data_IF_226824193250
#
_entry.id   IF_226824193250
#
_cell.length_a   1.000
_cell.length_b   1.000
_cell.length_c   1.000
_cell.angle_alpha   90.00
_cell.angle_beta   90.00
_cell.angle_gamma   90.00
#
_symmetry.space_group_name_H-M   'P 1'
#
loop_
_entity.id
_entity.type
_entity.pdbx_description
1 polymer ?
#
# COMPACT_ATOMS: atom_id res chain seq x y z
N UNK A 1 32.26 64.54 59.61
CA UNK A 1 31.48 65.74 59.28
C UNK A 1 31.67 65.35 57.84
N UNK A 2 31.17 65.74 56.57
CA UNK A 2 29.60 64.95 56.74
C UNK A 2 29.62 64.79 54.79
N UNK A 3 28.99 63.54 54.76
CA UNK A 3 27.35 63.31 54.33
C UNK A 3 27.66 64.06 52.59
N UNK A 4 27.13 62.72 51.74
CA UNK A 4 26.18 62.59 51.10
C UNK A 4 26.09 61.72 50.13
N UNK A 5 25.25 60.54 50.67
CA UNK A 5 23.96 60.00 49.75
C UNK A 5 24.31 60.01 48.25
N UNK A 6 23.62 58.33 47.44
CA UNK A 6 23.07 58.01 46.27
C UNK A 6 23.68 58.83 45.25
N UNK A 7 23.07 58.37 43.78
CA UNK A 7 22.37 56.97 43.63
C UNK A 7 23.31 56.25 42.26
N UNK A 8 22.54 55.21 41.89
CA UNK A 8 22.78 54.40 40.54
C UNK A 8 23.29 54.07 39.22
N UNK A 9 23.33 52.78 38.25
CA UNK A 9 23.20 52.93 37.49
C UNK A 9 24.88 52.18 36.73
N UNK A 10 25.35 51.65 36.17
CA UNK A 10 24.49 50.30 34.89
C UNK A 10 25.00 49.54 34.64
N UNK A 11 24.84 48.50 34.13
CA UNK A 11 24.84 47.33 33.26
C UNK A 11 26.11 46.87 33.05
N UNK A 12 26.82 45.95 32.30
CA UNK A 12 26.76 45.06 31.56
C UNK A 12 27.96 43.61 31.94
N UNK A 13 27.04 42.41 30.93
CA UNK A 13 27.69 41.21 30.89
C UNK A 13 26.83 40.14 30.91
N UNK A 14 25.62 40.23 30.13
CA UNK A 14 24.27 38.86 29.91
C UNK A 14 25.35 37.48 29.49
N UNK A 15 25.93 37.00 30.29
CA UNK A 15 25.93 35.69 29.52
C UNK A 15 25.43 34.90 29.06
N UNK A 16 24.96 35.11 27.57
CA UNK A 16 23.94 34.07 26.93
C UNK A 16 24.94 33.26 26.68
N UNK A 17 25.18 31.98 27.89
CA UNK A 17 25.45 30.59 27.03
C UNK A 17 24.36 29.81 26.35
N UNK A 18 23.99 29.92 24.90
CA UNK A 18 23.33 29.12 23.99
C UNK A 18 23.62 27.69 24.66
N UNK A 19 22.97 27.02 25.31
CA UNK A 19 22.85 25.73 25.42
C UNK A 19 21.93 25.44 24.21
N UNK A 20 22.16 25.25 23.07
CA UNK A 20 22.16 24.11 21.85
C UNK A 20 21.06 23.22 22.40
N UNK A 21 19.84 22.97 22.40
CA UNK A 21 18.68 22.00 22.93
C UNK A 21 19.01 21.48 21.33
N UNK A 22 19.70 20.21 21.74
CA UNK A 22 19.42 18.97 20.96
C UNK A 22 18.73 18.16 20.73
N UNK A 23 17.81 19.02 20.32
CA UNK A 23 15.83 17.86 20.47
C UNK A 23 16.55 16.89 19.30
N UNK A 24 16.60 15.72 19.50
CA UNK A 24 16.80 14.43 18.70
C UNK A 24 15.42 14.36 18.96
N UNK A 25 14.45 14.64 18.02
CA UNK A 25 13.01 14.33 18.47
C UNK A 25 12.78 12.50 17.26
N UNK A 26 13.24 11.31 18.82
CA UNK A 26 13.29 10.61 18.54
C UNK A 26 11.31 10.53 18.07
N UNK A 27 11.16 10.13 16.53
CA UNK A 27 10.08 10.22 16.32
C UNK A 27 9.57 8.52 16.45
N UNK A 28 9.13 8.03 17.05
CA UNK A 28 8.49 6.42 17.71
C UNK A 28 7.76 6.32 16.51
N UNK A 29 8.04 5.76 15.82
CA UNK A 29 7.29 5.13 14.31
C UNK A 29 6.71 4.56 15.28
N UNK A 30 5.26 4.51 15.38
CA UNK A 30 4.43 3.84 15.65
C UNK A 30 3.89 2.83 14.64
N UNK A 31 5.05 1.62 14.35
CA UNK A 31 4.69 0.84 13.12
C UNK A 31 2.83 -0.07 14.08
N UNK A 32 2.57 0.77 13.18
CA UNK A 32 0.42 0.32 12.94
C UNK A 32 0.98 -0.33 11.66
N UNK A 33 0.83 -1.91 11.49
CA UNK A 33 1.00 -2.50 10.16
C UNK A 33 0.26 -1.57 9.20
N UNK A 34 0.98 -0.91 8.65
CA UNK A 34 0.36 -0.46 7.52
C UNK A 34 0.41 -0.57 6.24
N UNK A 35 -0.90 -0.65 5.49
CA UNK A 35 -1.26 -1.71 4.35
C UNK A 35 -0.78 -0.88 3.23
N UNK A 36 0.99 -0.60 3.04
CA UNK A 36 0.55 0.36 1.90
C UNK A 36 0.08 -0.25 0.48
N UNK A 37 -0.01 -1.11 -0.01
CA UNK A 37 -0.05 -2.15 -1.01
C UNK A 37 -1.46 -2.29 -0.70
N UNK A 38 -2.33 -1.73 -2.14
CA UNK A 38 -3.61 -1.79 -2.68
C UNK A 38 -3.79 -2.26 -4.00
N UNK A 39 -5.27 -3.06 -4.10
CA UNK A 39 -5.43 -3.75 -5.04
C UNK A 39 -6.93 -3.74 -5.62
N UNK A 40 -7.46 -2.51 -6.17
CA UNK A 40 -8.86 -2.51 -6.58
C UNK A 40 -9.38 -3.50 -7.75
N UNK A 41 -10.12 -4.70 -7.39
CA UNK A 41 -10.18 -5.76 -7.79
C UNK A 41 -11.63 -5.33 -8.93
N UNK A 42 -11.71 -5.94 -9.91
CA UNK A 42 -12.74 -5.85 -11.02
C UNK A 42 -12.98 -6.91 -12.28
N UNK A 43 -13.86 -7.29 -12.46
CA UNK A 43 -14.00 -7.71 -13.94
C UNK A 43 -13.61 -7.16 -15.14
N UNK A 44 -13.54 -6.12 -14.93
CA UNK A 44 -12.74 -4.94 -16.53
C UNK A 44 -11.53 -5.00 -16.33
N UNK A 45 -10.75 -5.06 -15.74
CA UNK A 45 -9.13 -5.57 -15.06
C UNK A 45 -8.91 -7.12 -15.18
N UNK A 46 -9.99 -8.08 -15.68
CA UNK A 46 -9.08 -9.29 -16.67
C UNK A 46 -8.74 -9.14 -17.78
N UNK A 47 -7.95 -9.95 -17.95
CA UNK A 47 -7.77 -10.33 -19.74
C UNK A 47 -7.95 -11.74 -20.20
N UNK A 48 -8.96 -11.97 -20.89
CA UNK A 48 -10.03 -10.71 -21.53
C UNK A 48 -10.95 -10.36 -20.48
N UNK A 49 -11.47 -9.02 -20.39
CA UNK A 49 -12.42 -8.62 -19.70
C UNK A 49 -13.63 -9.42 -19.55
N UNK A 50 -13.93 -9.16 -17.72
CA UNK A 50 -14.71 -9.98 -17.22
C UNK A 50 -16.01 -9.46 -17.31
N UNK A 51 -17.59 -9.45 -17.75
CA UNK A 51 -18.52 -9.02 -17.49
C UNK A 51 -19.69 -9.71 -15.87
N UNK A 52 -18.94 -8.70 -14.95
CA UNK A 52 -19.34 -9.44 -13.70
C UNK A 52 -19.97 -8.07 -12.80
N UNK A 53 -20.80 -8.09 -11.94
CA UNK A 53 -20.72 -7.26 -10.69
C UNK A 53 -20.13 -6.97 -9.58
N UNK A 54 -19.48 -8.31 -9.87
CA UNK A 54 -18.80 -8.72 -8.50
C UNK A 54 -16.82 -7.71 -8.52
N UNK A 55 -16.96 -7.50 -7.49
CA UNK A 55 -15.66 -6.11 -7.21
C UNK A 55 -14.86 -6.53 -6.09
N UNK A 56 -13.62 -6.52 -5.71
CA UNK A 56 -12.66 -6.23 -4.28
C UNK A 56 -11.56 -5.30 -3.89
N UNK A 57 -11.13 -5.67 -2.82
CA UNK A 57 -9.99 -5.16 -2.78
C UNK A 57 -9.16 -5.65 -1.89
N UNK A 58 -7.63 -5.74 -2.34
CA UNK A 58 -6.75 -6.09 -2.19
C UNK A 58 -5.42 -5.31 -1.09
N UNK A 59 -5.40 -5.76 0.13
CA UNK A 59 -4.44 -4.81 0.82
C UNK A 59 -3.41 -5.74 1.71
N UNK A 60 -1.78 -5.65 1.32
CA UNK A 60 -0.69 -6.06 1.97
C UNK A 60 0.25 -5.07 2.76
N UNK A 61 0.31 -5.82 3.71
CA UNK A 61 1.84 -5.22 3.94
C UNK A 61 2.67 -4.68 3.59
N UNK A 62 3.85 -3.93 4.25
CA UNK A 62 5.22 -4.00 3.84
C UNK A 62 5.82 -5.27 4.68
N UNK A 63 7.03 -6.14 4.33
CA UNK A 63 7.31 -7.25 4.75
C UNK A 63 7.96 -7.40 6.06
N UNK A 64 7.12 -7.30 7.46
CA UNK A 64 8.11 -7.36 8.78
C UNK A 64 8.38 -8.85 9.56
N UNK A 65 9.09 -9.12 10.28
CA UNK A 65 9.79 -10.12 10.74
C UNK A 65 9.40 -11.71 9.96
N UNK A 66 9.68 -11.38 8.98
CA UNK A 66 9.50 -12.15 7.66
C UNK A 66 8.26 -12.83 7.39
N UNK A 67 6.87 -12.11 7.33
CA UNK A 67 5.81 -11.89 7.26
C UNK A 67 4.88 -10.90 5.89
N UNK A 68 4.37 -10.69 5.08
CA UNK A 68 3.96 -10.09 5.13
C UNK A 68 2.53 -10.44 5.33
N UNK A 69 1.19 -9.46 5.49
CA UNK A 69 -0.24 -9.59 5.43
C UNK A 69 -1.04 -9.39 4.71
N UNK A 70 -1.72 -9.94 4.58
CA UNK A 70 -2.90 -9.64 3.46
C UNK A 70 -4.29 -9.77 3.59
N UNK A 71 -5.10 -9.10 3.44
CA UNK A 71 -6.49 -8.99 3.73
C UNK A 71 -7.25 -9.04 2.25
N UNK A 72 -8.26 -9.56 1.57
CA UNK A 72 -8.33 -9.53 0.73
C UNK A 72 -10.34 -9.50 0.81
N UNK A 73 -11.12 -8.44 0.25
CA UNK A 73 -12.63 -8.53 0.72
C UNK A 73 -13.32 -8.15 -1.10
N UNK A 74 -14.10 -9.58 -0.75
CA UNK A 74 -14.59 -9.56 -2.07
C UNK A 74 -16.14 -9.45 -1.69
N UNK A 75 -16.61 -8.81 -2.91
CA UNK A 75 -18.37 -8.54 -2.95
C UNK A 75 -18.95 -8.82 -4.45
N UNK A 76 -20.08 -9.38 -4.25
CA UNK A 76 -20.79 -10.32 -5.38
C UNK A 76 -20.11 -11.81 -5.89
N UNK A 77 -19.28 -11.96 -4.89
CA UNK A 77 -18.27 -13.25 -4.34
C UNK A 77 -18.42 -13.94 -3.02
N UNK A 78 -19.34 -15.26 -3.20
CA UNK A 78 -19.64 -15.87 -1.85
C UNK A 78 -18.66 -17.16 -2.14
N UNK A 79 -17.93 -17.60 -3.27
CA UNK A 79 -17.55 -18.74 -3.10
C UNK A 79 -16.48 -18.79 -4.18
N UNK A 80 -15.26 -18.26 -3.91
CA UNK A 80 -14.23 -17.98 -4.39
C UNK A 80 -13.83 -19.74 -4.42
N UNK A 81 -13.14 -20.03 -5.77
CA UNK A 81 -12.31 -21.37 -5.93
C UNK A 81 -10.76 -21.31 -6.00
N UNK A 82 -10.34 -20.02 -6.08
CA UNK A 82 -9.15 -19.79 -5.73
C UNK A 82 -8.65 -18.00 -5.78
N UNK A 83 -7.60 -17.74 -5.07
CA UNK A 83 -7.00 -16.32 -5.06
C UNK A 83 -5.84 -16.36 -5.12
N UNK A 84 -4.89 -15.13 -6.15
CA UNK A 84 -3.27 -15.70 -6.41
C UNK A 84 -2.87 -14.21 -6.29
N UNK A 85 -2.09 -14.50 -6.20
CA UNK A 85 -0.79 -13.31 -7.11
C UNK A 85 -0.17 -13.64 -7.78
N UNK A 86 -0.33 -12.61 -9.26
CA UNK A 86 0.24 -13.12 -10.34
C UNK A 86 1.73 -12.69 -10.77
N UNK A 87 2.82 -12.19 -11.52
CA UNK A 87 3.79 -11.47 -11.82
C UNK A 87 3.30 -11.51 -13.18
N UNK A 88 2.97 -10.38 -13.46
CA UNK A 88 2.69 -9.47 -15.01
C UNK A 88 2.14 -8.24 -14.71
N UNK A 89 2.68 -7.01 -15.97
CA UNK A 89 2.28 -5.85 -15.72
C UNK A 89 0.48 -5.75 -16.09
N UNK A 90 0.18 -4.82 -15.72
CA UNK A 90 -1.52 -4.14 -16.06
C UNK A 90 -1.49 -4.82 -17.70
N UNK A 91 -2.59 -5.13 -17.76
CA UNK A 91 -2.82 -5.54 -19.03
C UNK A 91 -2.11 -7.41 -19.56
N UNK A 92 -1.94 -7.58 -19.04
CA UNK A 92 -1.07 -9.08 -18.87
C UNK A 92 -1.12 -10.06 -18.79
N UNK A 93 -1.12 -11.66 -18.96
CA UNK A 93 -1.35 -12.53 -18.30
C UNK A 93 0.22 -13.12 -17.55
N UNK A 94 0.23 -13.39 -16.09
CA UNK A 94 1.23 -13.41 -15.78
C UNK A 94 1.29 -15.18 -15.13
N UNK A 95 2.62 -15.62 -14.63
CA UNK A 95 2.79 -16.84 -14.14
C UNK A 95 1.97 -16.47 -12.29
N UNK A 96 1.93 -17.37 -11.32
CA UNK A 96 1.62 -17.54 -10.68
C UNK A 96 2.32 -17.37 -9.92
N UNK A 97 2.36 -16.85 -8.33
CA UNK A 97 3.66 -16.18 -7.76
C UNK A 97 3.03 -16.57 -6.26
N UNK A 98 1.64 -16.67 -5.96
CA UNK A 98 1.25 -16.96 -4.44
C UNK A 98 0.24 -17.20 -4.40
N UNK A 99 -0.30 -18.52 -3.33
CA UNK A 99 -1.83 -18.42 -2.89
C UNK A 99 -2.54 -17.46 -2.11
N UNK A 100 -3.59 -17.21 -2.07
CA UNK A 100 -4.21 -16.53 -1.28
C UNK A 100 -4.99 -17.18 -0.47
N UNK A 101 -5.95 -18.04 -0.85
CA UNK A 101 -7.30 -18.28 -0.12
C UNK A 101 -7.21 -19.58 0.62
N UNK A 102 -6.29 -20.07 0.24
CA UNK A 102 -6.00 -21.54 1.48
C UNK A 102 -4.55 -21.15 2.52
N UNK A 103 -4.23 -20.29 2.91
CA UNK A 103 -2.99 -19.94 3.86
C UNK A 103 -3.73 -20.03 4.91
N UNK A 104 -2.29 -20.10 6.13
CA UNK A 104 -3.28 -20.80 7.21
C UNK A 104 -4.00 -19.66 8.72
N UNK A 105 -4.95 -19.10 8.39
CA UNK A 105 -5.59 -17.89 8.68
C UNK A 105 -6.74 -17.47 7.89
N UNK A 106 -6.86 -17.78 6.79
CA UNK A 106 -7.95 -17.24 6.46
C UNK A 106 -10.14 -18.08 7.01
N UNK A 107 -10.12 -17.31 8.38
CA UNK A 107 -11.34 -17.03 9.19
C UNK A 107 -11.64 -15.61 8.52
N UNK A 108 -12.82 -15.80 7.51
CA UNK A 108 -13.98 -15.01 7.86
C UNK A 108 -14.84 -15.70 6.53
N UNK A 109 -15.23 -16.44 6.72
CA UNK A 109 -16.16 -17.03 5.34
C UNK A 109 -17.38 -16.31 5.73
N UNK A 110 -17.94 -15.45 4.57
CA UNK A 110 -19.34 -15.26 4.33
C UNK A 110 -19.58 -14.26 5.08
N UNK A 111 -20.02 -12.72 4.72
CA UNK A 111 -20.98 -11.94 4.42
C UNK A 111 -22.05 -12.50 3.63
N UNK A 112 -22.91 -11.63 3.88
CA UNK A 112 -24.52 -11.69 3.40
C UNK A 112 -24.45 -11.60 1.65
N UNK A 113 -23.33 -10.79 0.83
CA UNK A 113 -22.89 -10.87 -0.32
C UNK A 113 -21.35 -10.98 -1.10
N UNK A 114 -20.48 -11.43 0.18
CA UNK A 114 -19.12 -11.45 -0.17
C UNK A 114 -18.89 -12.30 0.87
N UNK A 115 -16.94 -12.56 0.36
CA UNK A 115 -15.89 -12.91 1.10
C UNK A 115 -14.89 -11.80 1.37
N UNK A 116 -14.40 -12.51 2.76
CA UNK A 116 -12.94 -11.65 3.56
C UNK A 116 -12.31 -12.68 3.84
N UNK A 117 -11.14 -12.61 3.16
CA UNK A 117 -9.84 -13.79 3.44
C UNK A 117 -8.64 -13.02 3.67
N UNK A 118 -7.86 -13.31 4.76
CA UNK A 118 -6.63 -13.09 5.16
C UNK A 118 -5.61 -14.28 5.48
N UNK A 119 -4.22 -13.35 5.53
CA UNK A 119 -3.37 -14.49 5.67
C UNK A 119 -1.80 -13.87 5.77
N UNK A 120 -1.24 -14.67 6.37
CA UNK A 120 0.19 -14.22 5.82
C UNK A 120 1.04 -14.91 5.16
N UNK A 121 1.83 -14.04 4.37
CA UNK A 121 3.02 -15.01 3.41
C UNK A 121 4.48 -15.04 3.74
N UNK A 122 4.68 -15.78 3.52
CA UNK A 122 6.49 -16.19 4.28
C UNK A 122 7.03 -16.28 2.66
N UNK A 123 8.27 -15.89 3.09
CA UNK A 123 9.29 -16.54 1.27
C UNK A 123 8.81 -17.81 0.76
N UNK A 124 8.91 -18.82 2.22
CA UNK A 124 8.10 -20.41 1.17
C UNK A 124 6.58 -20.53 0.42
N UNK A 125 6.27 -18.93 0.62
CA UNK A 125 5.00 -19.05 0.28
C UNK A 125 5.13 -18.19 -1.43
N UNK A 126 6.14 -18.23 -1.93
CA UNK A 126 6.87 -18.04 -3.29
C UNK A 126 6.51 -18.87 -3.77
N UNK A 127 6.20 -19.18 -5.27
CA UNK A 127 6.19 -20.20 -6.68
C UNK A 127 6.66 -19.57 -7.62
N UNK A 128 6.55 -20.41 -8.58
CA UNK A 128 6.82 -19.91 -10.39
C UNK A 128 8.11 -19.14 -10.08
N UNK A 129 7.50 -17.78 -10.84
CA UNK A 129 9.40 -17.06 -11.36
C UNK A 129 9.70 -16.32 -9.57
N UNK A 130 8.97 -16.37 -8.72
CA UNK A 130 9.64 -16.17 -7.68
C UNK A 130 9.76 -16.96 -6.31
N UNK A 131 9.85 -18.01 -7.23
CA UNK A 131 10.39 -19.63 -5.74
C UNK A 131 11.38 -19.26 -5.62
N UNK A 132 12.20 -19.78 -4.35
CA UNK A 132 13.07 -19.08 -3.55
C UNK A 132 13.48 -17.49 -3.52
N UNK A 133 13.07 -16.67 -3.81
CA UNK A 133 13.03 -15.42 -3.43
C UNK A 133 12.85 -15.10 -2.47
N UNK A 134 12.60 -13.72 -2.10
CA UNK A 134 12.09 -12.93 -0.21
C UNK A 134 11.00 -12.38 -0.62
N UNK A 135 10.03 -12.21 0.09
CA UNK A 135 9.28 -10.94 0.43
C UNK A 135 9.43 -9.59 0.24
N UNK A 136 10.76 -9.48 0.22
CA UNK A 136 11.54 -8.30 0.23
C UNK A 136 11.55 -8.09 -1.58
N UNK A 137 12.06 -9.40 -2.11
CA UNK A 137 11.81 -9.15 -4.05
C UNK A 137 10.63 -9.15 -4.23
N UNK A 138 9.26 -9.13 -3.43
CA UNK A 138 7.92 -9.50 -3.93
C UNK A 138 7.77 -7.76 -3.43
N UNK A 139 7.91 -7.34 -2.51
CA UNK A 139 7.47 -5.78 -2.37
C UNK A 139 8.10 -5.15 -3.40
N UNK A 140 9.26 -5.13 -3.85
CA UNK A 140 9.93 -4.65 -5.14
C UNK A 140 8.68 -4.66 -6.16
N UNK A 141 8.71 -5.91 -6.56
CA UNK A 141 7.67 -6.31 -7.56
C UNK A 141 6.58 -5.69 -7.28
N UNK A 142 5.76 -5.62 -6.54
CA UNK A 142 4.40 -4.39 -6.29
C UNK A 142 4.76 -3.33 -6.34
N UNK A 143 5.84 -2.38 -6.27
CA UNK A 143 6.62 -1.16 -6.05
C UNK A 143 6.33 -1.21 -7.47
N UNK A 144 7.16 -2.19 -8.46
CA UNK A 144 7.45 -1.58 -9.62
C UNK A 144 5.84 -2.13 -10.59
N UNK A 145 4.71 -2.22 -10.21
CA UNK A 145 3.53 -2.28 -10.70
C UNK A 145 3.46 -4.07 -11.51
N UNK A 146 4.31 -4.87 -11.44
CA UNK A 146 4.76 -6.00 -11.72
C UNK A 146 3.98 -7.43 -11.64
N UNK A 147 3.27 -7.12 -10.42
CA UNK A 147 2.15 -8.21 -9.96
C UNK A 147 0.49 -7.40 -9.35
N UNK A 148 -0.05 -8.81 -9.75
CA UNK A 148 -1.59 -8.47 -9.74
C UNK A 148 -2.32 -9.27 -8.99
N UNK A 149 -3.31 -9.16 -8.06
CA UNK A 149 -4.08 -9.96 -7.92
C UNK A 149 -5.79 -10.40 -8.37
N UNK A 150 -6.19 -11.84 -8.61
CA UNK A 150 -6.74 -12.63 -9.45
C UNK A 150 -7.65 -13.54 -8.22
N UNK A 151 -8.71 -13.62 -8.10
CA UNK A 151 -9.96 -14.28 -7.45
C UNK A 151 -10.80 -15.10 -8.52
N UNK A 152 -10.90 -16.41 -8.72
CA UNK A 152 -11.36 -17.10 -9.19
C UNK A 152 -12.69 -17.85 -8.78
N UNK A 153 -13.84 -18.02 -9.89
CA UNK A 153 -14.78 -18.71 -9.36
C UNK A 153 -15.83 -20.05 -10.18
N UNK A 154 -16.33 -20.55 -9.97
CA UNK A 154 -16.90 -21.62 -10.54
C UNK A 154 -16.95 -21.36 -12.18
N UNK A 155 -17.93 -20.12 -12.16
CA UNK A 155 -18.24 -19.61 -13.13
C UNK A 155 -17.13 -19.20 -14.13
N UNK A 156 -16.01 -18.21 -13.22
CA UNK A 156 -14.87 -17.73 -14.16
C UNK A 156 -13.72 -18.69 -13.55
N UNK A 157 -13.64 -19.58 -14.19
CA UNK A 157 -11.99 -20.34 -14.12
C UNK A 157 -10.98 -19.78 -14.22
N UNK A 158 -10.76 -19.41 -15.04
CA UNK A 158 -9.84 -18.61 -15.84
C UNK A 158 -9.01 -16.75 -15.09
N UNK A 159 -10.33 -16.55 -13.93
CA UNK A 159 -10.32 -15.13 -13.02
C UNK A 159 -11.22 -14.64 -13.14
N UNK A 160 -12.31 -14.18 -11.92
CA UNK A 160 -13.73 -13.54 -11.99
C UNK A 160 -13.53 -11.73 -11.59
N UNK A 161 -12.70 -11.52 -11.26
CA UNK A 161 -11.70 -10.37 -10.60
C UNK A 161 -10.36 -10.26 -10.61
N UNK A 162 -9.77 -9.30 -11.07
CA UNK A 162 -8.20 -8.66 -10.92
C UNK A 162 -8.09 -7.26 -10.74
N UNK A 163 -6.96 -7.13 -9.80
CA UNK A 163 -6.68 -6.04 -9.35
C UNK A 163 -4.82 -5.66 -9.51
N UNK A 164 -3.95 -4.97 -10.08
CA UNK A 164 -2.57 -4.52 -9.85
C UNK A 164 -2.68 -4.35 -9.30
N UNK A 165 -1.33 -4.61 -7.93
CA UNK A 165 -1.43 -4.23 -6.68
C UNK A 165 -0.07 -2.66 -6.84
N UNK A 166 -0.70 -1.58 -6.39
CA UNK A 166 0.06 0.01 -6.14
C UNK A 166 0.57 -0.04 -5.23
N UNK A 167 1.46 0.53 -5.06
CA UNK A 167 2.42 1.11 -3.09
C UNK A 167 1.01 2.83 -3.38
N UNK A 168 -0.45 3.31 -2.11
CA UNK A 168 -0.57 3.98 -2.02
C UNK A 168 0.76 4.99 -1.46
N UNK A 169 1.53 4.76 -1.14
CA UNK A 169 2.94 5.58 -0.65
C UNK A 169 3.60 6.35 -1.70
N UNK A 170 3.63 5.42 -2.66
CA UNK A 170 4.00 6.20 -3.92
C UNK A 170 3.63 5.65 -5.22
N UNK A 171 2.83 6.50 -5.08
CA UNK A 171 1.58 6.65 -6.71
C UNK A 171 2.84 6.72 -7.51
N UNK A 172 2.65 5.21 -8.54
CA UNK A 172 3.39 4.87 -9.62
C UNK A 172 3.71 6.41 -10.33
N UNK A 173 4.95 7.01 -11.06
CA UNK A 173 5.20 8.16 -11.28
C UNK A 173 4.24 8.13 -12.57
N UNK A 174 3.56 9.26 -12.39
CA UNK A 174 2.29 9.52 -13.30
C UNK A 174 3.12 9.35 -14.42
N UNK A 175 2.66 9.25 -15.51
CA UNK A 175 3.25 9.00 -16.53
C UNK A 175 2.46 10.06 -17.18
N UNK A 176 3.45 11.70 -17.26
CA UNK A 176 2.45 13.14 -17.32
C UNK A 176 2.06 13.26 -18.58
N UNK A 177 0.97 13.04 -19.36
CA UNK A 177 0.58 12.94 -20.70
C UNK A 177 0.09 14.66 -19.97
N UNK A 178 1.20 15.49 -20.13
CA UNK A 178 0.88 17.44 -20.34
C UNK A 178 0.10 17.49 -21.66
N UNK A 179 -1.40 17.73 -21.52
CA UNK A 179 -2.09 18.06 -22.17
C UNK A 179 -2.19 19.44 -21.23
N UNK A 180 -1.63 20.51 -21.61
CA UNK A 180 -0.88 21.73 -21.40
C UNK A 180 -2.63 22.57 -21.74
N UNK A 181 -3.93 22.16 -20.78
CA UNK A 181 -5.16 23.29 -21.12
C UNK A 181 -4.14 24.84 -20.11
N UNK A 182 -4.05 25.46 -21.25
CA UNK A 182 -3.79 27.21 -20.99
C UNK A 182 -4.90 27.84 -20.58
N UNK A 183 -5.77 27.97 -19.43
CA UNK A 183 -6.60 28.62 -19.38
C UNK A 183 -6.65 30.30 -19.76
N UNK A 184 -7.06 30.52 -19.84
CA UNK A 184 -7.27 32.06 -20.74
C UNK A 184 -7.92 33.00 -19.91
N UNK A 185 -7.18 33.66 -19.01
CA UNK A 185 -8.27 34.17 -18.14
C UNK A 185 -8.32 35.59 -18.96
N UNK A 186 -9.69 35.68 -19.52
CA UNK A 186 -10.03 36.80 -19.97
C UNK A 186 -10.86 38.10 -19.45
N UNK A 187 -10.27 39.33 -18.92
CA UNK A 187 -10.53 40.30 -18.35
C UNK A 187 -11.52 41.37 -19.33
N UNK A 188 -12.83 41.33 -18.82
CA UNK A 188 -13.74 42.34 -19.61
C UNK A 188 -13.25 44.04 -18.95
N UNK A 189 -12.95 44.56 -19.87
CA UNK A 189 -13.18 46.26 -19.76
C UNK A 189 -14.80 46.59 -20.69
#
# INVERSE_FOLDING_TARGET
MNSSKLLLASILGLAISLSVLLTVSVFDQIHAAKYPYDAPLSGQNEVPAVQTNATGEGEFTVPANGTMKYKVNVTGISNASAAHIHMAKAGENGDVIADLLNTPTSKDKDTAYGMIFRGNLTDSSLKGPMQGKTLDDLAAAMDSGDVYVNVHTAEHPDGEIRGQIVNSDKPEAATTNSTNSSVGFSTLT
#
